data_IF_934372532070
#
_entry.id   IF_934372532070
#
_cell.length_a   1.000
_cell.length_b   1.000
_cell.length_c   1.000
_cell.angle_alpha   90.00
_cell.angle_beta   90.00
_cell.angle_gamma   90.00
#
_symmetry.space_group_name_H-M   'P 1'
#
loop_
_entity.id
_entity.type
_entity.pdbx_description
1 polymer ?
#
# COMPACT_ATOMS: atom_id res chain seq x y z
N UNK A 1 3.36 1.18 -0.38
CA UNK A 1 4.67 0.44 -0.44
C UNK A 1 5.39 0.23 0.47
N UNK A 2 6.46 -0.68 0.93
CA UNK A 2 7.33 -0.59 1.62
C UNK A 2 8.14 0.29 1.79
N UNK A 3 8.69 0.90 3.29
CA UNK A 3 9.83 1.49 2.48
C UNK A 3 9.56 2.63 4.23
N UNK A 4 10.63 3.41 4.02
CA UNK A 4 10.94 4.63 5.44
C UNK A 4 10.34 6.28 4.91
N UNK A 5 9.25 6.51 5.71
CA UNK A 5 8.34 7.91 5.17
C UNK A 5 8.31 8.62 6.19
N UNK A 6 8.77 10.23 5.47
CA UNK A 6 8.93 11.44 6.75
C UNK A 6 7.97 11.63 6.59
N UNK A 7 7.03 12.59 7.71
CA UNK A 7 5.69 13.19 7.42
C UNK A 7 6.25 14.37 8.39
N UNK A 8 5.36 15.58 8.42
CA UNK A 8 5.36 16.51 9.06
C UNK A 8 3.82 17.56 8.80
N UNK A 9 3.28 18.52 9.83
CA UNK A 9 2.55 18.92 9.63
C UNK A 9 2.50 20.64 9.16
N UNK A 10 1.60 20.97 8.56
CA UNK A 10 1.73 22.30 7.95
C UNK A 10 0.95 22.91 8.55
N UNK A 11 0.70 24.20 8.89
CA UNK A 11 -0.36 25.06 9.76
C UNK A 11 -0.29 26.30 8.60
N UNK A 12 -1.76 26.98 8.56
CA UNK A 12 -1.69 28.69 8.15
C UNK A 12 -2.91 28.94 8.90
N UNK A 13 -3.25 30.29 9.14
CA UNK A 13 -4.08 30.85 9.39
C UNK A 13 -5.51 30.88 8.30
N UNK A 14 -6.36 31.20 8.38
CA UNK A 14 -7.67 30.91 7.68
C UNK A 14 -7.59 32.16 6.68
N UNK A 15 -7.60 31.64 5.12
CA UNK A 15 -7.76 32.81 4.68
C UNK A 15 -6.28 32.97 3.77
N UNK A 16 -4.81 32.67 4.39
CA UNK A 16 -3.66 32.18 4.21
C UNK A 16 -2.82 31.15 3.47
N UNK A 17 -2.06 31.79 2.37
CA UNK A 17 -1.70 30.82 1.75
C UNK A 17 -0.17 30.77 2.72
N UNK A 18 0.36 31.37 3.60
CA UNK A 18 1.56 31.22 4.57
C UNK A 18 1.33 30.18 5.51
N UNK A 19 2.24 29.04 5.08
CA UNK A 19 2.16 27.87 5.29
C UNK A 19 3.45 27.67 7.03
N UNK A 20 3.34 27.35 7.99
CA UNK A 20 4.64 26.71 9.00
C UNK A 20 4.39 25.00 9.18
N UNK A 21 5.84 24.85 9.64
CA UNK A 21 5.69 23.44 9.57
C UNK A 21 6.09 22.80 10.60
N UNK A 22 5.36 22.24 11.50
CA UNK A 22 6.14 21.53 12.79
C UNK A 22 7.15 20.40 12.90
N UNK A 23 7.61 20.75 13.75
CA UNK A 23 8.70 19.18 13.34
C UNK A 23 8.02 18.51 14.78
N UNK A 24 8.94 17.29 15.19
CA UNK A 24 9.12 16.16 15.48
C UNK A 24 8.77 16.48 17.22
N UNK A 25 9.71 17.46 17.70
CA UNK A 25 10.53 17.89 19.08
C UNK A 25 9.41 18.68 19.57
N UNK A 26 8.81 19.24 18.85
CA UNK A 26 7.63 20.64 19.04
C UNK A 26 8.05 21.75 18.73
N UNK A 27 7.63 22.88 18.01
CA UNK A 27 7.79 23.97 17.45
C UNK A 27 7.99 24.13 16.08
N UNK A 28 8.65 25.12 15.38
CA UNK A 28 8.83 25.00 14.29
C UNK A 28 9.92 23.85 13.51
N UNK A 29 9.68 23.51 12.50
CA UNK A 29 10.33 22.56 11.53
C UNK A 29 12.07 23.33 11.58
N UNK A 30 13.29 23.07 11.70
CA UNK A 30 14.27 23.80 11.77
C UNK A 30 15.76 23.15 10.81
N UNK A 31 15.69 22.10 10.40
CA UNK A 31 16.48 21.17 9.67
C UNK A 31 17.32 20.55 10.50
N UNK A 32 17.29 21.00 11.81
CA UNK A 32 18.41 20.29 12.47
C UNK A 32 18.02 18.87 13.79
N UNK A 33 17.42 19.98 14.55
CA UNK A 33 16.65 19.10 16.34
C UNK A 33 15.34 19.07 16.04
N UNK A 34 14.49 19.86 15.19
CA UNK A 34 13.22 19.86 15.03
C UNK A 34 12.82 19.21 13.97
N UNK A 35 12.73 18.14 13.24
CA UNK A 35 12.48 17.50 11.95
C UNK A 35 11.64 17.23 11.78
N UNK A 36 11.20 16.20 10.55
CA UNK A 36 10.52 15.06 10.08
C UNK A 36 10.01 14.03 11.14
N UNK A 37 8.92 13.96 11.54
CA UNK A 37 8.43 12.23 12.09
C UNK A 37 8.87 11.39 11.00
N UNK A 38 8.96 10.21 11.61
CA UNK A 38 9.58 8.99 10.86
C UNK A 38 8.76 7.88 10.80
N UNK A 39 8.16 7.18 9.87
CA UNK A 39 7.46 6.32 9.49
C UNK A 39 8.06 5.16 8.79
N UNK A 40 8.31 3.57 9.61
CA UNK A 40 8.74 2.67 8.54
C UNK A 40 7.18 1.76 8.21
N UNK A 41 7.70 1.89 6.78
CA UNK A 41 6.08 0.78 6.67
C UNK A 41 6.88 -0.62 5.82
N UNK A 42 6.76 -1.56 6.88
CA UNK A 42 7.46 -3.05 6.25
C UNK A 42 6.32 -3.82 5.20
N UNK A 43 7.43 -4.86 4.91
CA UNK A 43 6.43 -5.61 4.13
C UNK A 43 5.66 -6.20 4.83
N UNK A 44 5.02 -7.72 3.81
CA UNK A 44 4.44 -8.95 4.39
C UNK A 44 5.74 -9.52 5.50
N UNK A 45 5.69 -10.24 6.21
CA UNK A 45 6.56 -11.03 6.64
C UNK A 45 6.32 -12.27 5.86
N UNK A 46 5.39 -13.34 5.74
CA UNK A 46 5.87 -13.84 5.30
C UNK A 46 4.21 -14.54 3.83
N UNK A 47 4.53 -15.41 2.82
CA UNK A 47 3.87 -15.56 2.54
C UNK A 47 4.32 -16.71 1.42
N UNK A 48 3.44 -17.94 1.30
CA UNK A 48 3.30 -19.01 0.31
C UNK A 48 2.34 -19.23 -0.81
N UNK A 49 3.08 -20.23 -1.68
CA UNK A 49 1.89 -21.12 -2.34
C UNK A 49 1.89 -22.60 -1.78
N UNK A 50 0.95 -22.64 -1.05
CA UNK A 50 1.11 -23.62 -0.29
C UNK A 50 0.45 -24.79 -0.82
N UNK A 51 -0.40 -25.13 -1.86
CA UNK A 51 -1.35 -26.05 -2.27
C UNK A 51 -1.94 -25.77 -3.43
N UNK A 52 -1.94 -26.67 -4.29
CA UNK A 52 -0.83 -27.63 -5.21
C UNK A 52 0.06 -27.13 -5.38
N UNK A 53 1.53 -28.02 -5.41
CA UNK A 53 2.60 -27.07 -6.33
C UNK A 53 2.40 -27.80 -7.56
N UNK A 54 1.57 -28.47 -8.05
CA UNK A 54 1.29 -28.79 -9.64
C UNK A 54 0.40 -29.68 -10.14
N UNK A 55 -0.18 -29.72 -11.11
CA UNK A 55 -1.38 -30.51 -11.20
C UNK A 55 -1.95 -30.26 -12.35
N UNK A 56 -2.58 -31.41 -13.15
CA UNK A 56 -3.06 -31.37 -14.80
C UNK A 56 -4.86 -31.25 -14.52
N UNK A 57 -4.99 -30.44 -15.44
CA UNK A 57 -6.83 -30.41 -15.63
C UNK A 57 -7.08 -31.00 -17.49
N UNK A 58 -8.39 -31.23 -17.33
CA UNK A 58 -8.99 -30.81 -18.78
C UNK A 58 -8.72 -29.80 -18.99
N UNK A 59 -9.08 -29.41 -20.78
CA UNK A 59 -9.09 -28.17 -20.83
C UNK A 59 -10.52 -27.16 -20.44
N UNK A 60 -10.16 -25.84 -20.48
CA UNK A 60 -11.34 -25.16 -19.75
C UNK A 60 -11.73 -25.46 -18.12
N UNK A 61 -11.33 -26.98 -17.74
CA UNK A 61 -11.35 -27.37 -16.02
C UNK A 61 -10.80 -26.04 -15.35
N UNK A 62 -11.26 -26.07 -14.05
CA UNK A 62 -11.15 -25.28 -12.81
C UNK A 62 -9.76 -25.72 -11.96
N UNK A 63 -9.17 -25.36 -11.36
CA UNK A 63 -8.06 -25.29 -10.61
C UNK A 63 -7.70 -24.69 -9.80
N UNK A 64 -7.86 -25.11 -8.45
CA UNK A 64 -7.75 -24.33 -7.14
C UNK A 64 -6.58 -24.36 -6.55
N UNK A 65 -5.95 -23.34 -6.34
CA UNK A 65 -4.60 -23.21 -5.85
C UNK A 65 -4.77 -22.58 -4.35
N UNK A 66 -4.07 -22.65 -3.48
CA UNK A 66 -4.21 -22.58 -1.81
C UNK A 66 -2.86 -21.73 -1.97
N UNK A 67 -2.77 -20.24 -1.03
CA UNK A 67 -1.77 -19.79 -0.05
C UNK A 67 -1.77 -18.96 1.04
N UNK A 68 -0.87 -19.12 1.51
CA UNK A 68 -0.79 -18.22 3.17
C UNK A 68 -0.04 -17.27 3.06
N UNK A 69 -0.62 -16.36 3.94
CA UNK A 69 -0.02 -15.22 4.56
C UNK A 69 0.17 -15.12 5.78
N UNK A 70 1.56 -14.42 6.09
CA UNK A 70 1.49 -13.93 7.84
C UNK A 70 1.81 -13.10 8.00
N UNK A 71 1.10 -12.21 8.76
CA UNK A 71 1.82 -10.36 8.97
C UNK A 71 1.66 -10.73 10.50
N UNK A 72 2.74 -10.21 11.51
CA UNK A 72 2.72 -10.44 13.34
C UNK A 72 1.83 -9.49 13.37
N UNK A 73 0.76 -9.83 14.23
CA UNK A 73 -0.25 -8.66 15.04
C UNK A 73 -1.31 -8.23 14.20
N UNK A 74 -1.46 -8.98 12.66
CA UNK A 74 -2.71 -8.57 11.69
C UNK A 74 -3.10 -9.76 11.25
N UNK A 75 -2.16 -11.17 10.68
CA UNK A 75 -3.40 -11.96 10.79
C UNK A 75 -3.48 -13.27 11.42
N UNK A 76 -3.37 -12.75 12.66
CA UNK A 76 -3.64 -13.54 14.45
C UNK A 76 -4.62 -13.70 14.46
N UNK A 77 -5.69 -12.98 14.22
CA UNK A 77 -6.97 -12.59 14.36
C UNK A 77 -7.85 -13.82 13.04
N UNK A 78 -8.78 -14.07 14.27
CA UNK A 78 -9.98 -15.20 13.62
C UNK A 78 -10.30 -14.09 12.14
N UNK A 79 -10.09 -14.75 10.90
CA UNK A 79 -11.59 -14.45 9.68
C UNK A 79 -10.16 -13.49 8.94
N UNK A 80 -11.08 -13.21 7.74
CA UNK A 80 -10.09 -12.31 7.15
C UNK A 80 -9.47 -10.83 7.41
N UNK A 81 -8.55 -10.87 6.65
CA UNK A 81 -7.81 -9.41 7.48
C UNK A 81 -8.15 -8.19 6.49
N UNK A 82 -8.76 -7.13 7.05
CA UNK A 82 -9.07 -6.16 6.38
C UNK A 82 -8.08 -5.63 5.59
N UNK A 83 -8.48 -5.03 4.44
CA UNK A 83 -7.58 -4.72 3.27
C UNK A 83 -6.13 -5.71 2.85
N UNK A 84 -6.37 -6.57 3.23
CA UNK A 84 -5.37 -7.72 2.44
C UNK A 84 -6.34 -8.09 1.30
N UNK A 85 -5.52 -8.08 0.39
CA UNK A 85 -5.85 -8.34 -1.06
C UNK A 85 -4.97 -9.54 -1.53
N UNK A 86 -5.43 -10.82 -1.81
CA UNK A 86 -4.60 -12.07 -2.71
C UNK A 86 -5.21 -12.12 -4.20
N UNK A 87 -4.41 -12.38 -5.02
CA UNK A 87 -4.58 -12.59 -6.39
C UNK A 87 -3.66 -13.43 -6.60
N UNK A 88 -4.13 -14.98 -7.55
CA UNK A 88 -3.31 -15.67 -8.27
C UNK A 88 -3.27 -15.10 -9.67
N UNK A 89 -2.15 -15.42 -10.09
CA UNK A 89 -1.81 -15.07 -11.42
C UNK A 89 -1.67 -16.76 -12.00
N UNK A 90 -1.20 -16.51 -13.44
CA UNK A 90 -1.28 -17.72 -14.37
C UNK A 90 -0.49 -17.21 -15.87
N UNK A 91 0.67 -17.96 -16.22
CA UNK A 91 1.55 -17.52 -16.83
C UNK A 91 1.60 -18.67 -17.72
N UNK A 92 1.77 -18.63 -19.56
CA UNK A 92 2.51 -19.57 -20.05
C UNK A 92 4.00 -19.52 -20.63
N UNK A 93 4.50 -18.87 -19.90
CA UNK A 93 6.15 -18.60 -19.63
C UNK A 93 6.42 -18.73 -18.68
N UNK A 94 7.57 -19.39 -18.25
CA UNK A 94 8.47 -19.50 -16.67
C UNK A 94 9.17 -18.24 -16.39
N UNK A 95 8.48 -17.42 -15.90
CA UNK A 95 9.10 -15.58 -16.08
C UNK A 95 8.78 -15.29 -14.61
N UNK A 96 9.55 -14.06 -13.99
CA UNK A 96 9.62 -13.36 -12.76
C UNK A 96 7.80 -13.17 -12.89
N UNK A 97 7.01 -13.63 -11.39
CA UNK A 97 5.97 -13.08 -12.26
C UNK A 97 5.61 -11.22 -11.62
N UNK A 98 6.27 -10.48 -11.73
CA UNK A 98 6.21 -9.23 -11.37
C UNK A 98 6.51 -8.68 -12.82
N UNK A 99 6.10 -9.09 -13.83
CA UNK A 99 6.96 -8.67 -15.16
C UNK A 99 5.60 -9.00 -15.64
N UNK A 100 4.70 -10.20 -15.13
CA UNK A 100 3.60 -10.50 -16.13
C UNK A 100 2.26 -9.23 -15.62
N UNK A 101 1.37 -9.68 -17.04
CA UNK A 101 0.59 -8.40 -17.30
C UNK A 101 -0.54 -8.33 -16.43
N UNK A 102 -0.82 -7.42 -16.05
CA UNK A 102 -2.05 -7.12 -15.12
C UNK A 102 -3.71 -7.89 -15.66
N UNK A 103 -3.89 -8.61 -16.14
CA UNK A 103 -4.85 -9.06 -16.60
C UNK A 103 -4.34 -10.80 -16.68
N UNK A 104 -3.38 -11.15 -16.35
CA UNK A 104 -3.45 -12.31 -15.67
C UNK A 104 -3.43 -12.58 -14.40
N UNK A 105 -3.47 -11.81 -13.61
CA UNK A 105 -4.09 -11.77 -11.98
C UNK A 105 -5.63 -11.72 -12.18
N UNK A 106 -6.29 -12.61 -11.37
CA UNK A 106 -8.08 -12.78 -10.53
C UNK A 106 -7.51 -13.12 -9.37
N UNK A 107 -8.65 -12.17 -8.26
CA UNK A 107 -8.91 -11.90 -6.95
C UNK A 107 -8.90 -13.21 -6.71
N UNK A 108 -8.14 -13.58 -5.19
CA UNK A 108 -8.73 -14.66 -4.69
C UNK A 108 -9.54 -14.81 -3.32
N UNK A 109 -10.16 -15.69 -2.76
CA UNK A 109 -10.75 -15.07 -1.59
C UNK A 109 -10.41 -16.05 -0.51
N UNK A 110 -10.88 -15.19 0.63
CA UNK A 110 -10.44 -16.06 2.13
C UNK A 110 -10.63 -17.32 2.00
N UNK A 111 -10.02 -17.90 2.44
CA UNK A 111 -10.32 -19.22 2.44
C UNK A 111 -11.09 -20.35 4.23
N UNK A 112 -9.71 -19.52 4.80
CA UNK A 112 -9.86 -19.88 6.23
C UNK A 112 -8.99 -19.25 6.87
N UNK A 113 -8.95 -19.64 8.46
CA UNK A 113 -7.89 -19.20 9.16
C UNK A 113 -6.95 -20.22 9.19
N UNK A 114 -5.50 -20.30 9.55
CA UNK A 114 -4.80 -21.61 9.62
C UNK A 114 -3.49 -21.28 10.71
N UNK A 115 -3.48 -21.38 12.00
CA UNK A 115 -3.27 -21.13 12.75
C UNK A 115 -3.12 -19.30 13.28
N UNK A 116 -1.84 -18.83 12.97
CA UNK A 116 -1.70 -17.68 12.71
C UNK A 116 -1.49 -16.87 11.16
N UNK A 117 -2.28 -17.49 10.12
CA UNK A 117 -1.76 -17.04 8.90
C UNK A 117 -3.60 -16.83 8.35
N UNK A 118 -3.76 -16.42 7.26
CA UNK A 118 -4.74 -16.29 6.51
C UNK A 118 -4.55 -17.12 5.11
N UNK A 119 -5.33 -17.98 4.85
CA UNK A 119 -4.95 -18.94 3.81
C UNK A 119 -6.55 -18.56 2.76
N UNK A 120 -5.51 -18.29 0.89
CA UNK A 120 -6.56 -17.55 0.71
C UNK A 120 -7.05 -19.11 -0.48
N UNK A 121 -7.83 -18.89 -1.49
CA UNK A 121 -8.23 -19.93 -2.59
C UNK A 121 -8.70 -18.62 -3.44
N UNK A 122 -7.27 -19.74 -4.46
CA UNK A 122 -7.56 -18.60 -6.27
C UNK A 122 -8.25 -20.07 -6.87
N UNK A 123 -8.65 -19.98 -8.22
CA UNK A 123 -9.15 -20.19 -9.15
C UNK A 123 -8.56 -19.91 -10.32
N UNK A 124 -8.30 -21.31 -11.05
CA UNK A 124 -7.57 -20.65 -12.16
C UNK A 124 -8.67 -21.62 -13.12
N UNK A 125 -9.23 -20.90 -14.04
CA UNK A 125 -10.20 -21.40 -15.29
C UNK A 125 -9.82 -20.95 -16.75
N UNK A 126 -10.82 -21.87 -17.60
CA UNK A 126 -10.86 -21.41 -18.75
C UNK A 126 -9.40 -21.67 -20.01
N UNK A 127 -8.30 -22.20 -19.31
CA UNK A 127 -7.60 -22.70 -19.81
C UNK A 127 -7.41 -23.71 -21.05
N UNK A 128 -6.67 -23.42 -22.26
CA UNK A 128 -6.29 -24.34 -23.42
C UNK A 128 -5.47 -25.27 -23.59
N UNK A 129 -5.62 -26.36 -23.56
CA UNK A 129 -4.55 -27.08 -23.61
C UNK A 129 -3.18 -26.57 -23.45
N UNK A 130 -2.07 -27.28 -22.69
CA UNK A 130 -0.65 -26.10 -22.67
C UNK A 130 -0.44 -26.62 -21.44
N UNK A 131 1.01 -26.30 -21.33
CA UNK A 131 1.27 -26.02 -19.97
C UNK A 131 1.52 -24.50 -18.82
N UNK A 132 1.55 -24.20 -18.14
CA UNK A 132 1.31 -23.26 -17.02
C UNK A 132 1.93 -22.55 -15.92
N UNK A 133 2.10 -21.81 -15.80
CA UNK A 133 3.09 -21.29 -14.27
C UNK A 133 1.98 -20.74 -13.54
N UNK A 134 1.85 -20.54 -12.43
CA UNK A 134 1.35 -19.81 -11.59
C UNK A 134 1.67 -19.40 -10.35
N UNK A 135 1.70 -18.09 -9.50
CA UNK A 135 2.10 -17.48 -8.32
C UNK A 135 0.63 -16.70 -7.70
N UNK A 136 1.25 -16.73 -6.37
CA UNK A 136 0.63 -15.58 -5.81
C UNK A 136 0.55 -13.90 -5.40
N UNK A 137 0.08 -13.18 -5.51
CA UNK A 137 0.75 -11.59 -5.48
C UNK A 137 -0.14 -11.20 -3.97
N UNK A 138 0.47 -11.13 -3.56
CA UNK A 138 -0.27 -10.16 -2.14
C UNK A 138 -0.04 -8.33 -2.00
N UNK A 139 -1.00 -7.75 -1.49
CA UNK A 139 -1.12 -6.50 -1.07
C UNK A 139 -1.61 -5.90 -0.11
N UNK A 140 -1.61 -5.20 0.78
CA UNK A 140 -2.28 -4.40 1.06
C UNK A 140 -2.82 -3.47 0.36
N UNK A 141 -5.03 -3.11 0.69
CA UNK A 141 -5.43 -1.91 -0.54
C UNK A 141 -4.71 -0.74 0.00
N UNK A 142 -4.50 0.06 -1.37
CA UNK A 142 -4.44 1.44 -0.98
C UNK A 142 -5.77 2.22 -0.92
N UNK A 143 -5.92 2.19 0.64
CA UNK A 143 -6.60 3.54 1.02
C UNK A 143 -6.98 4.51 0.44
N UNK A 144 -7.68 4.41 -1.10
CA UNK A 144 -7.77 5.99 -1.34
C UNK A 144 -8.12 7.27 -0.64
N UNK A 145 -7.05 7.80 0.02
CA UNK A 145 -6.94 8.93 0.70
C UNK A 145 -7.79 9.78 -0.38
N UNK A 146 -8.65 10.04 -0.61
CA UNK A 146 -9.66 11.42 -1.37
C UNK A 146 -8.66 12.11 -1.58
N UNK A 147 -7.87 12.67 -2.28
CA UNK A 147 -7.86 14.32 -2.52
C UNK A 147 -8.62 14.75 -2.56
N UNK A 148 -8.88 15.49 -1.64
CA UNK A 148 -9.51 16.66 -1.57
C UNK A 148 -9.49 17.83 -2.41
N UNK A 149 -10.46 17.90 -3.74
CA UNK A 149 -10.36 18.40 -4.53
C UNK A 149 -9.86 19.89 -4.03
N UNK A 150 -9.09 20.15 -5.31
CA UNK A 150 -7.65 21.45 -5.22
C UNK A 150 -9.27 22.47 -5.65
N UNK A 151 -9.47 23.35 -4.30
CA UNK A 151 -9.87 24.18 -4.61
C UNK A 151 -9.00 25.58 -5.02
N UNK A 152 -9.54 25.94 -6.58
CA UNK A 152 -8.47 27.28 -6.86
C UNK A 152 -8.35 28.40 -5.99
N UNK A 153 -7.28 28.61 -5.95
CA UNK A 153 -7.74 30.29 -4.96
C UNK A 153 -6.85 30.72 -6.11
N UNK A 154 -7.52 31.83 -6.27
CA UNK A 154 -6.53 32.92 -7.03
C UNK A 154 -5.62 33.99 -6.37
N UNK A 155 -4.48 34.03 -6.50
CA UNK A 155 -3.10 34.22 -5.71
C UNK A 155 -3.69 35.65 -4.92
N UNK A 156 -2.98 35.78 -3.67
CA UNK A 156 -2.35 36.79 -3.24
C UNK A 156 -0.75 36.49 -2.98
N UNK A 157 -0.14 36.69 -2.94
CA UNK A 157 1.85 36.86 -2.71
C UNK A 157 1.66 36.96 -1.55
N UNK A 158 2.08 35.79 -0.60
CA UNK A 158 2.18 36.17 1.07
C UNK A 158 3.62 36.68 1.20
N UNK A 159 4.26 37.58 1.52
CA UNK A 159 5.67 37.51 1.84
C UNK A 159 5.93 37.02 2.99
N UNK A 160 6.28 35.71 2.99
CA UNK A 160 6.55 35.05 3.82
C UNK A 160 8.53 34.70 3.82
N UNK A 161 8.42 35.80 5.12
CA UNK A 161 10.01 35.78 5.34
C UNK A 161 10.81 37.42 5.96
N UNK A 162 9.90 38.33 6.51
CA UNK A 162 10.20 39.33 7.18
C UNK A 162 10.31 38.51 8.45
N UNK A 163 10.91 38.93 9.31
CA UNK A 163 11.04 39.08 11.10
C UNK A 163 10.41 39.88 11.28
N UNK A 164 9.18 39.42 12.42
CA UNK A 164 8.37 40.95 12.92
C UNK A 164 9.31 41.85 14.31
N UNK A 165 10.27 41.78 13.46
CA UNK A 165 11.52 42.96 14.29
C UNK A 165 11.10 44.57 13.54
N UNK A 166 11.18 44.32 12.39
CA UNK A 166 10.89 45.44 11.63
C UNK A 166 9.52 46.37 11.25
N UNK A 167 8.61 46.58 12.30
CA UNK A 167 7.51 46.79 11.92
C UNK A 167 7.56 48.35 13.21
N UNK A 168 8.43 48.27 13.62
CA UNK A 168 8.62 49.67 14.70
C UNK A 168 8.62 51.31 14.71
N UNK A 169 9.05 51.42 13.31
CA UNK A 169 9.84 52.65 12.71
C UNK A 169 9.15 52.91 11.11
N UNK A 170 8.02 53.26 11.88
CA UNK A 170 6.82 54.22 10.75
C UNK A 170 6.01 54.77 11.26
N UNK A 171 6.38 56.07 11.90
CA UNK A 171 5.56 57.18 12.41
C UNK A 171 5.02 58.02 11.23
#
# INVERSE_FOLDING_TARGET
SQGTYYYSFRYALNGTTCYRYGGFQGGFWNGSSNVNGVLTVNGLDWVNLQFPANGSICASGNFNVYGQVYEAGITNSQGATVGLIAEIGVSNTNSDPSTWASNAWSVASFNAQSGNNDEFVGTISGLTAGTYYYAWKLFWSRFNIRKSSKRKWLGRSCLCGRNMEELQDLK
#
